data_IF_025116893496
#
_entry.id   IF_025116893496
#
_cell.length_a   1.000
_cell.length_b   1.000
_cell.length_c   1.000
_cell.angle_alpha   90.00
_cell.angle_beta   90.00
_cell.angle_gamma   90.00
#
_symmetry.space_group_name_H-M   'P 1'
#
loop_
_entity.id
_entity.type
_entity.pdbx_description
1 polymer ?
#
# COMPACT_ATOMS: atom_id res chain seq x y z
N UNK A 1 -16.40 -0.13 3.74
CA UNK A 1 -14.71 -0.21 3.55
C UNK A 1 -14.86 -0.38 1.69
N UNK A 2 -13.73 1.04 1.17
CA UNK A 2 -13.10 0.51 -0.22
C UNK A 2 -11.92 -0.54 0.23
N UNK A 3 -11.54 -0.82 -1.27
CA UNK A 3 -10.77 -1.80 -1.00
C UNK A 3 -9.06 -0.81 -0.97
N UNK A 4 -8.84 0.15 -1.04
CA UNK A 4 -7.72 1.16 -0.15
C UNK A 4 -8.13 0.83 1.74
N UNK A 5 -8.99 1.65 2.14
CA UNK A 5 -9.06 1.06 3.13
C UNK A 5 -9.07 -0.09 3.27
N UNK A 6 -9.85 -1.29 3.14
CA UNK A 6 -8.97 -1.95 3.51
C UNK A 6 -7.53 -2.68 3.40
N UNK A 7 -6.36 -2.24 2.55
CA UNK A 7 -5.34 -2.07 2.19
C UNK A 7 -4.70 -1.52 3.75
N UNK A 8 -5.20 -0.61 4.09
CA UNK A 8 -5.43 0.78 4.99
C UNK A 8 -5.23 -0.17 6.21
N UNK A 9 -6.26 -0.69 6.61
CA UNK A 9 -6.60 -2.04 7.77
C UNK A 9 -5.52 -2.98 7.43
N UNK A 10 -5.32 -3.46 6.75
CA UNK A 10 -4.31 -4.43 6.73
C UNK A 10 -2.57 -4.04 6.97
N UNK A 11 -2.55 -3.36 6.64
CA UNK A 11 -1.54 -2.44 6.90
C UNK A 11 -0.99 -2.43 8.30
N UNK A 12 -1.58 -1.50 8.76
CA UNK A 12 -1.73 -1.19 10.05
C UNK A 12 -1.90 -2.25 11.05
N UNK A 13 -2.65 -3.04 10.95
CA UNK A 13 -3.43 -4.34 12.12
C UNK A 13 -1.92 -5.49 11.26
N UNK A 14 -1.02 -5.37 10.45
CA UNK A 14 0.03 -6.23 10.32
C UNK A 14 1.06 -5.17 11.03
N UNK A 15 0.98 -3.75 11.63
CA UNK A 15 2.81 -2.99 11.93
C UNK A 15 3.53 -2.51 10.84
N UNK A 16 2.65 -3.15 9.94
CA UNK A 16 3.54 -2.75 8.36
C UNK A 16 3.99 -0.79 8.16
N UNK A 17 2.97 -0.36 8.76
CA UNK A 17 3.31 1.13 8.66
C UNK A 17 4.34 1.73 9.87
N UNK A 18 5.31 0.66 11.00
CA UNK A 18 5.68 0.88 11.95
C UNK A 18 6.93 0.64 11.58
N UNK A 19 8.19 1.71 11.67
CA UNK A 19 9.48 1.40 11.68
C UNK A 19 10.32 1.55 12.96
N UNK A 20 11.06 0.92 13.04
CA UNK A 20 12.22 1.05 14.38
C UNK A 20 13.63 0.37 13.69
N UNK A 21 14.76 1.29 14.40
CA UNK A 21 15.52 0.83 13.70
C UNK A 21 16.86 -0.58 13.72
N UNK A 22 15.70 -1.12 14.39
CA UNK A 22 16.40 -2.82 14.97
C UNK A 22 16.06 -3.48 13.17
N UNK A 23 14.80 -3.24 11.92
CA UNK A 23 14.69 -3.75 11.01
C UNK A 23 15.61 -3.23 9.77
N UNK A 24 16.72 -2.27 10.28
CA UNK A 24 18.13 -2.18 9.29
C UNK A 24 18.72 -3.66 9.45
N UNK A 25 18.47 -4.74 10.65
CA UNK A 25 19.51 -5.98 10.66
C UNK A 25 18.56 -7.11 10.44
N UNK A 26 17.27 -7.05 9.93
CA UNK A 26 15.78 -7.67 9.55
C UNK A 26 15.03 -6.68 8.20
N UNK A 27 15.89 -7.36 7.05
CA UNK A 27 15.12 -7.23 6.17
C UNK A 27 13.61 -7.03 6.04
N UNK A 28 12.74 -6.19 5.75
CA UNK A 28 11.54 -6.04 5.15
C UNK A 28 11.41 -6.03 3.86
N UNK A 29 11.45 -7.58 3.26
CA UNK A 29 11.03 -7.91 2.07
C UNK A 29 9.54 -8.42 1.58
N UNK A 30 9.13 -8.25 0.06
CA UNK A 30 7.64 -8.66 -0.04
C UNK A 30 7.54 -10.19 0.55
N UNK A 31 8.44 -11.18 0.86
CA UNK A 31 7.74 -12.22 1.61
C UNK A 31 7.71 -11.59 3.22
N UNK A 32 8.43 -10.87 3.60
CA UNK A 32 8.04 -10.67 5.06
C UNK A 32 6.61 -9.70 4.89
N UNK A 33 6.57 -9.01 4.12
CA UNK A 33 5.30 -8.13 3.70
C UNK A 33 3.90 -9.12 3.75
N UNK A 34 4.26 -10.18 2.87
CA UNK A 34 2.88 -11.49 2.48
C UNK A 34 2.75 -11.99 3.51
N UNK A 35 3.91 -12.78 4.57
CA UNK A 35 3.57 -13.64 5.77
C UNK A 35 3.04 -12.71 6.93
N UNK A 36 3.10 -11.50 7.30
CA UNK A 36 2.68 -10.25 7.96
C UNK A 36 0.99 -10.40 7.54
N UNK A 37 0.85 -10.10 6.31
CA UNK A 37 -0.58 -9.79 6.08
C UNK A 37 -1.13 -11.00 5.61
N UNK A 38 -0.89 -12.18 5.88
CA UNK A 38 -1.36 -13.34 6.17
C UNK A 38 -2.17 -13.88 7.32
N UNK A 39 -0.70 -13.63 8.48
CA UNK A 39 -1.53 -13.61 9.98
C UNK A 39 -2.32 -12.58 10.00
N UNK A 40 -2.21 -11.37 9.61
CA UNK A 40 -3.41 -10.58 10.13
C UNK A 40 -4.99 -11.09 9.45
N UNK A 41 -4.97 -11.59 8.19
CA UNK A 41 -6.16 -11.97 6.92
C UNK A 41 -6.68 -13.30 8.11
N UNK A 42 -5.90 -14.14 9.06
CA UNK A 42 -6.52 -15.00 9.46
C UNK A 42 -7.49 -15.18 10.44
N UNK A 43 -7.16 -13.54 11.19
CA UNK A 43 -7.94 -13.19 12.04
C UNK A 43 -9.19 -12.20 11.44
N UNK A 44 -9.32 -11.54 10.15
CA UNK A 44 -10.50 -10.95 9.73
C UNK A 44 -11.28 -11.36 9.26
N UNK A 45 -12.29 -11.34 9.45
CA UNK A 45 -13.88 -12.39 8.85
C UNK A 45 -14.08 -11.14 7.61
N UNK A 46 -14.53 -12.30 6.44
CA UNK A 46 -15.55 -11.31 5.25
C UNK A 46 -16.87 -12.75 5.34
N UNK A 47 -17.80 -12.14 5.29
CA UNK A 47 -19.13 -12.77 6.22
C UNK A 47 -18.43 -13.90 7.20
N UNK A 48 -18.59 -15.47 6.51
CA UNK A 48 -18.83 -16.47 7.59
C UNK A 48 -17.11 -17.05 7.43
N UNK A 49 -16.38 -16.73 6.69
CA UNK A 49 -14.58 -17.20 6.32
C UNK A 49 -13.94 -16.07 6.48
N UNK A 50 -12.83 -16.31 7.12
CA UNK A 50 -11.59 -15.46 7.77
C UNK A 50 -11.44 -15.18 6.07
N UNK A 51 -10.62 -13.71 5.71
CA UNK A 51 -10.28 -13.43 4.76
C UNK A 51 -9.06 -13.84 4.11
N UNK A 52 -7.80 -14.29 4.70
CA UNK A 52 -6.86 -15.60 4.40
C UNK A 52 -7.78 -16.47 2.96
N UNK A 53 -8.66 -16.86 3.38
CA UNK A 53 -9.51 -17.57 2.66
C UNK A 53 -9.70 -17.33 0.98
N UNK A 54 -9.61 -16.28 1.11
CA UNK A 54 -9.56 -14.96 -0.35
C UNK A 54 -8.93 -14.53 -0.47
N UNK A 55 -7.63 -14.28 0.34
CA UNK A 55 -6.23 -13.31 -0.25
C UNK A 55 -5.44 -14.26 -0.62
N UNK A 56 -5.01 -13.77 -1.89
CA UNK A 56 -3.69 -14.35 -2.57
C UNK A 56 -2.39 -13.10 -2.39
N UNK A 57 -1.17 -13.71 -2.17
CA UNK A 57 -0.45 -12.72 -1.91
C UNK A 57 0.84 -12.59 -2.36
N UNK A 58 1.68 -11.83 -2.49
CA UNK A 58 2.89 -11.33 -3.57
C UNK A 58 4.06 -12.84 -3.08
N UNK A 59 4.18 -13.41 -4.25
CA UNK A 59 4.85 -14.54 -4.58
C UNK A 59 6.32 -14.29 -5.10
N UNK A 60 7.51 -14.69 -4.86
CA UNK A 60 8.81 -14.88 -5.43
C UNK A 60 8.23 -16.22 -6.30
N UNK A 61 9.34 -16.84 -7.66
CA UNK A 61 9.13 -17.82 -8.22
C UNK A 61 9.61 -18.75 -7.35
N UNK A 62 9.10 -19.63 -6.69
CA UNK A 62 9.34 -21.08 -6.35
C UNK A 62 9.51 -21.05 -4.99
N UNK A 63 8.42 -19.99 -4.15
CA UNK A 63 8.14 -19.81 -2.88
C UNK A 63 7.38 -20.43 -2.39
N UNK A 64 6.69 -21.03 -0.92
CA UNK A 64 5.92 -21.62 -0.65
C UNK A 64 4.58 -21.14 -0.88
N UNK A 65 4.13 -19.80 -0.76
CA UNK A 65 3.19 -18.65 -1.04
C UNK A 65 2.63 -19.06 -2.31
N UNK A 66 3.80 -19.57 -3.30
CA UNK A 66 2.85 -20.13 -4.67
C UNK A 66 1.99 -21.01 -4.81
N UNK A 67 2.10 -22.40 -3.90
CA UNK A 67 1.10 -23.09 -3.40
C UNK A 67 0.05 -22.58 -2.63
N UNK A 68 0.06 -22.07 -1.90
CA UNK A 68 -1.37 -21.62 -1.01
C UNK A 68 -1.59 -20.58 -1.94
N UNK A 69 -0.86 -19.69 -2.83
CA UNK A 69 -2.07 -19.13 -4.29
C UNK A 69 -2.71 -19.60 -4.76
N UNK A 70 -2.49 -20.96 -5.27
CA UNK A 70 -3.00 -21.39 -6.46
C UNK A 70 -3.80 -22.92 -5.54
N UNK A 71 -3.80 -22.97 -4.01
CA UNK A 71 -4.95 -23.63 -3.45
C UNK A 71 -6.10 -22.83 -3.06
N UNK A 72 -5.73 -21.51 -2.71
CA UNK A 72 -6.61 -20.54 -2.51
C UNK A 72 -7.50 -20.08 -4.02
N UNK A 73 -7.10 -19.52 -4.87
CA UNK A 73 -7.51 -19.48 -6.44
C UNK A 73 -8.53 -20.91 -6.88
N UNK A 74 -7.79 -22.48 -6.56
CA UNK A 74 -9.01 -23.40 -6.90
C UNK A 74 -9.88 -23.43 -5.52
N UNK A 75 -10.11 -23.49 -4.94
CA UNK A 75 -11.11 -23.35 -3.85
C UNK A 75 -12.09 -22.04 -3.66
N UNK A 76 -11.39 -21.01 -4.61
CA UNK A 76 -12.46 -19.63 -4.97
C UNK A 76 -13.45 -20.23 -6.03
N UNK A 77 -12.37 -20.97 -6.82
CA UNK A 77 -13.55 -21.39 -8.28
C UNK A 77 -14.31 -22.37 -8.14
N UNK A 78 -14.30 -23.04 -7.12
CA UNK A 78 -15.16 -24.51 -6.54
C UNK A 78 -16.33 -23.66 -5.84
N UNK A 79 -15.79 -22.54 -4.77
CA UNK A 79 -17.43 -22.54 -4.17
C UNK A 79 -17.49 -20.31 -4.77
N UNK A 80 -17.09 -20.73 -6.11
CA UNK A 80 -17.86 -19.17 -6.80
C UNK A 80 -17.28 -18.01 -6.20
N UNK A 81 -16.54 -18.05 -5.34
CA UNK A 81 -15.84 -16.74 -4.51
C UNK A 81 -14.80 -15.88 -5.14
N UNK A 82 -15.34 -14.68 -4.70
CA UNK A 82 -14.51 -13.35 -4.97
C UNK A 82 -13.36 -13.45 -4.52
N UNK A 83 -12.14 -13.22 -5.11
CA UNK A 83 -10.53 -13.02 -4.67
C UNK A 83 -9.88 -11.64 -4.52
N UNK A 84 -9.15 -11.61 -3.28
CA UNK A 84 -8.62 -10.16 -3.14
C UNK A 84 -7.43 -10.59 -3.40
N UNK A 85 -6.97 -9.75 -4.16
CA UNK A 85 -5.19 -9.90 -4.24
C UNK A 85 -4.15 -8.83 -3.94
N UNK A 86 -3.15 -9.17 -2.88
CA UNK A 86 -2.14 -7.63 -3.10
C UNK A 86 -1.29 -8.01 -3.72
N UNK A 87 -0.55 -7.30 -4.28
CA UNK A 87 1.01 -7.37 -5.12
C UNK A 87 1.22 -6.45 -4.97
N UNK A 88 2.44 -6.03 -6.13
CA UNK A 88 2.96 -4.87 -6.34
C UNK A 88 3.38 -4.40 -8.15
N UNK A 89 3.10 -3.47 -8.64
CA UNK A 89 3.51 -3.14 -9.88
C UNK A 89 4.99 -3.92 -9.68
N UNK A 90 4.96 -4.16 -11.36
CA UNK A 90 6.15 -4.65 -11.73
C UNK A 90 7.28 -3.23 -11.84
N UNK A 91 8.54 -3.59 -12.16
CA UNK A 91 9.50 -2.29 -12.34
C UNK A 91 8.95 -1.56 -13.46
N UNK A 92 8.97 0.04 -13.63
CA UNK A 92 7.58 0.09 -14.94
C UNK A 92 8.89 0.09 -16.41
N UNK A 93 8.11 -0.18 -17.27
CA UNK A 93 8.31 0.07 -18.46
C UNK A 93 7.77 0.41 -19.70
N UNK A 94 8.00 0.77 -20.78
CA UNK A 94 6.96 1.14 -21.99
C UNK A 94 5.75 -0.22 -22.16
N UNK A 95 6.60 -1.55 -22.08
CA UNK A 95 5.70 -3.06 -22.33
C UNK A 95 4.85 -3.25 -21.38
N UNK A 96 5.11 -2.54 -19.91
CA UNK A 96 4.38 -2.76 -18.61
C UNK A 96 3.36 -1.74 -18.76
N UNK A 97 3.64 -0.63 -19.02
CA UNK A 97 2.56 0.71 -19.36
C UNK A 97 1.75 -0.31 -20.68
N UNK A 98 2.43 -0.50 -21.54
CA UNK A 98 1.54 -1.30 -22.75
C UNK A 98 0.35 -2.26 -22.20
N UNK A 99 0.71 -3.42 -21.72
CA UNK A 99 0.47 -3.93 -20.76
C UNK A 99 -1.10 -3.39 -19.77
N UNK A 100 -1.08 -2.35 -19.26
CA UNK A 100 -2.08 -2.12 -18.32
C UNK A 100 -3.01 -1.36 -19.33
N UNK A 101 -2.54 -1.06 -20.45
CA UNK A 101 -4.44 -1.04 -21.53
C UNK A 101 -5.44 -2.44 -21.16
N UNK A 102 -4.20 -3.89 -20.85
CA UNK A 102 -5.63 -5.07 -20.77
C UNK A 102 -5.44 -5.61 -20.21
N UNK A 103 -4.41 -5.69 -19.01
CA UNK A 103 -4.31 -6.17 -17.86
C UNK A 103 -2.99 -5.80 -16.81
N UNK A 104 -3.10 -5.82 -14.99
CA UNK A 104 -2.32 -5.39 -14.85
C UNK A 104 -1.00 -5.80 -14.81
N UNK A 105 0.33 -4.91 -14.88
CA UNK A 105 1.17 -5.28 -15.14
C UNK A 105 2.04 -5.60 -13.42
N UNK A 106 1.63 -6.52 -12.75
CA UNK A 106 2.03 -6.78 -11.30
C UNK A 106 3.42 -7.62 -11.69
N UNK A 107 4.32 -7.39 -10.45
CA UNK A 107 5.35 -7.71 -10.16
C UNK A 107 4.99 -9.07 -8.84
N UNK A 108 5.94 -10.26 -8.69
CA UNK A 108 5.15 -10.81 -7.71
C UNK A 108 4.35 -11.82 -7.86
N UNK A 109 4.12 -11.66 -8.75
CA UNK A 109 2.26 -12.68 -9.23
C UNK A 109 2.31 -14.14 -9.26
N UNK A 110 3.20 -15.05 -9.04
CA UNK A 110 3.44 -16.75 -8.99
C UNK A 110 2.41 -16.96 -8.05
N UNK A 111 1.80 -18.27 -9.00
CA UNK A 111 0.54 -18.70 -8.80
C UNK A 111 -0.87 -17.81 -8.59
N UNK A 112 -0.98 -16.46 -9.12
CA UNK A 112 -2.37 -16.01 -9.36
C UNK A 112 -2.76 -16.23 -10.71
N UNK A 113 -3.95 -16.08 -10.78
CA UNK A 113 -4.89 -16.19 -12.31
C UNK A 113 -3.99 -15.53 -12.87
N UNK A 114 -4.35 -15.10 -14.26
CA UNK A 114 -4.43 -14.19 -15.12
C UNK A 114 -5.56 -13.42 -15.03
N UNK A 115 -4.94 -11.63 -14.74
CA UNK A 115 -5.70 -10.87 -14.45
C UNK A 115 -6.17 -10.21 -15.73
N UNK A 116 -7.74 -10.26 -16.25
CA UNK A 116 -8.32 -9.52 -17.37
C UNK A 116 -8.33 -8.26 -16.42
N UNK A 117 -8.23 -6.89 -17.41
CA UNK A 117 -8.43 -5.55 -16.66
C UNK A 117 -9.55 -4.91 -17.72
N UNK A 118 -10.95 -5.19 -17.43
CA UNK A 118 -12.30 -4.24 -18.24
C UNK A 118 -11.38 -2.74 -18.03
N UNK A 119 -12.04 -1.95 -19.35
CA UNK A 119 -12.00 -0.87 -19.83
C UNK A 119 -12.29 0.34 -18.80
N UNK A 120 -13.34 0.07 -18.12
CA UNK A 120 -14.02 1.14 -17.39
C UNK A 120 -13.34 1.18 -15.88
N UNK A 121 -13.07 -0.51 -15.52
CA UNK A 121 -11.99 -0.73 -14.32
C UNK A 121 -10.70 0.02 -14.74
N UNK A 122 -10.05 0.50 -15.84
CA UNK A 122 -8.89 0.80 -16.12
C UNK A 122 -8.59 1.67 -15.83
N UNK A 123 -9.99 2.92 -16.68
CA UNK A 123 -10.05 4.44 -16.75
C UNK A 123 -10.12 4.79 -14.94
N UNK A 124 -11.57 3.88 -14.53
CA UNK A 124 -11.22 4.46 -12.56
C UNK A 124 -10.18 4.59 -12.25
N UNK A 125 -9.71 3.51 -12.20
CA UNK A 125 -8.01 3.53 -11.94
C UNK A 125 -7.03 4.79 -12.20
N UNK A 126 -6.75 4.76 -13.97
CA UNK A 126 -6.02 6.25 -14.24
C UNK A 126 -6.28 7.18 -13.55
N UNK A 127 -7.62 7.61 -13.32
CA UNK A 127 -8.55 8.94 -12.59
C UNK A 127 -8.43 8.95 -11.13
N UNK A 128 -8.24 7.54 -10.32
CA UNK A 128 -8.16 7.74 -9.11
C UNK A 128 -7.12 7.59 -8.28
N UNK A 129 -5.86 6.64 -9.06
CA UNK A 129 -5.10 7.18 -8.75
C UNK A 129 -3.65 7.47 -9.82
N UNK A 130 -3.85 8.28 -10.26
CA UNK A 130 -3.20 9.13 -11.12
C UNK A 130 -1.79 9.57 -10.57
N UNK A 131 -1.74 9.97 -9.73
CA UNK A 131 -0.14 9.73 -8.48
C UNK A 131 0.26 8.41 -8.53
N UNK A 132 -0.33 7.86 -7.84
CA UNK A 132 0.71 6.28 -7.47
C UNK A 132 1.27 5.90 -8.99
N UNK A 133 0.24 6.11 -9.93
CA UNK A 133 0.26 5.64 -11.34
C UNK A 133 1.85 6.65 -12.01
N UNK A 134 1.97 7.45 -11.55
CA UNK A 134 3.16 8.92 -12.14
C UNK A 134 4.25 8.50 -10.75
N UNK A 135 3.99 8.03 -10.22
CA UNK A 135 5.09 7.11 -8.97
C UNK A 135 5.85 5.91 -8.99
N UNK A 136 4.79 5.40 -9.86
CA UNK A 136 5.16 3.70 -10.88
C UNK A 136 5.89 4.13 -11.64
N UNK A 137 5.93 5.59 -12.63
CA UNK A 137 6.48 6.02 -13.89
C UNK A 137 7.99 6.66 -13.43
N UNK A 138 8.12 7.12 -12.18
CA UNK A 138 9.06 7.64 -12.01
C UNK A 138 9.98 6.31 -11.22
N UNK A 139 9.86 5.11 -11.18
CA UNK A 139 10.37 3.78 -10.35
C UNK A 139 9.75 4.03 -8.98
N UNK A 140 9.20 4.44 -8.34
CA UNK A 140 8.68 4.18 -7.11
C UNK A 140 7.97 2.89 -6.64
N UNK A 141 8.46 2.36 -5.70
CA UNK A 141 7.06 0.94 -5.23
C UNK A 141 5.94 1.29 -4.76
N UNK A 142 5.17 0.55 -5.86
CA UNK A 142 3.62 0.87 -5.75
C UNK A 142 2.43 -0.84 -5.37
N UNK A 143 2.18 -0.29 -4.09
CA UNK A 143 1.69 -2.07 -3.91
C UNK A 143 0.40 -1.72 -4.42
N UNK A 144 -0.69 -3.10 -4.84
CA UNK A 144 -1.70 -2.68 -5.75
C UNK A 144 -2.39 -3.75 -4.79
N UNK A 145 -3.75 -3.26 -4.23
CA UNK A 145 -4.94 -4.58 -4.08
C UNK A 145 -5.65 -4.54 -4.90
N UNK A 146 -6.32 -5.80 -5.19
CA UNK A 146 -7.26 -6.23 -6.61
C UNK A 146 -8.46 -7.05 -5.85
N UNK A 147 -9.69 -6.80 -6.12
CA UNK A 147 -10.58 -7.19 -6.28
C UNK A 147 -11.20 -8.21 -7.50
N UNK A 148 -11.77 -9.72 -7.63
CA UNK A 148 -11.76 -9.73 -8.59
C UNK A 148 -13.35 -10.55 -8.48
N UNK A 149 -13.57 -10.82 -9.61
CA UNK A 149 -14.92 -12.17 -9.88
C UNK A 149 -13.98 -13.23 -9.32
N UNK A 150 -14.96 -14.63 -9.38
CA UNK A 150 -14.47 -15.60 -8.89
C UNK A 150 -13.40 -16.55 -10.20
N UNK A 151 -12.48 -17.20 -9.93
CA UNK A 151 -11.29 -17.62 -10.79
C UNK A 151 -12.30 -18.74 -11.67
N UNK A 152 -11.95 -18.45 -13.13
CA UNK A 152 -12.46 -19.13 -13.76
C UNK A 152 -11.48 -19.94 -14.40
N UNK A 153 -11.66 -21.50 -15.02
CA UNK A 153 -10.80 -22.66 -15.96
C UNK A 153 -10.74 -21.93 -17.69
N UNK A 154 -9.91 -21.42 -17.95
CA UNK A 154 -9.68 -21.30 -19.66
C UNK A 154 -8.77 -22.04 -20.27
N UNK A 155 -9.31 -22.16 -21.44
CA UNK A 155 -7.37 -22.83 -22.29
C UNK A 155 -6.86 -21.64 -23.20
N UNK A 156 -5.73 -21.73 -22.65
CA UNK A 156 -4.60 -21.36 -23.05
C UNK A 156 -3.90 -22.42 -24.46
N UNK A 157 -3.70 -21.85 -25.90
CA UNK A 157 -3.25 -22.38 -27.13
C UNK A 157 -1.53 -22.42 -26.53
N UNK A 158 -0.68 -23.71 -26.27
CA UNK A 158 0.86 -23.25 -26.26
C UNK A 158 1.11 -24.33 -26.50
N UNK A 159 2.33 -24.12 -27.70
CA UNK A 159 2.80 -25.60 -28.17
C UNK A 159 2.17 -26.59 -28.78
N UNK A 160 1.08 -25.43 -29.41
CA UNK A 160 0.23 -26.70 -30.53
C UNK A 160 -0.76 -27.55 -29.38
N UNK A 161 -0.87 -26.97 -28.32
CA UNK A 161 -1.74 -28.16 -27.25
C UNK A 161 -2.65 -26.95 -26.67
N UNK A 162 -3.76 -27.33 -26.31
CA UNK A 162 -4.69 -26.63 -24.99
C UNK A 162 -4.07 -26.74 -24.05
N UNK A 163 -3.87 -25.74 -23.09
CA UNK A 163 -3.09 -26.23 -21.56
C UNK A 163 -4.39 -25.37 -20.69
N UNK A 164 -4.71 -26.25 -19.78
CA UNK A 164 -6.03 -25.18 -18.66
C UNK A 164 -5.01 -24.28 -18.48
N UNK A 165 -5.73 -22.74 -17.98
CA UNK A 165 -5.32 -21.45 -17.78
C UNK A 165 -6.09 -20.81 -17.04
N UNK A 166 -5.57 -20.53 -15.54
CA UNK A 166 -6.70 -19.97 -14.49
C UNK A 166 -7.06 -18.38 -14.77
N UNK A 167 -8.07 -17.78 -15.05
CA UNK A 167 -8.72 -16.33 -15.28
C UNK A 167 -9.62 -15.71 -14.54
N UNK A 168 -9.21 -14.45 -13.92
CA UNK A 168 -10.10 -13.71 -13.24
C UNK A 168 -10.39 -12.17 -13.79
N UNK A 169 -11.42 -11.70 -14.30
CA UNK A 169 -12.09 -10.52 -14.47
C UNK A 169 -11.72 -9.95 -13.22
N UNK A 170 -11.08 -8.57 -13.10
CA UNK A 170 -11.08 -7.77 -12.44
C UNK A 170 -12.26 -6.88 -11.98
N UNK A 171 -12.69 -6.63 -10.85
CA UNK A 171 -13.80 -5.58 -10.32
C UNK A 171 -13.19 -4.76 -10.05
N UNK A 172 -12.33 -3.91 -9.13
CA UNK A 172 -11.83 -2.75 -8.54
C UNK A 172 -10.26 -3.35 -8.50
N UNK A 173 -9.48 -2.07 -8.34
CA UNK A 173 -8.27 -2.20 -8.05
C UNK A 173 -7.95 -0.76 -7.41
N UNK A 174 -7.00 -1.19 -6.40
CA UNK A 174 -6.73 0.15 -5.44
C UNK A 174 -4.94 0.41 -5.54
N UNK A 175 -4.55 1.36 -5.62
CA UNK A 175 -2.71 1.65 -5.54
C UNK A 175 -2.74 2.24 -4.37
N UNK A 176 -1.16 1.54 -3.86
CA UNK A 176 -0.62 2.60 -2.83
C UNK A 176 0.98 2.76 -2.95
N UNK A 177 1.19 3.88 -2.61
CA UNK A 177 2.88 4.71 -3.07
C UNK A 177 3.52 4.02 -1.33
N UNK A 178 4.58 3.36 -2.03
CA UNK A 178 5.55 2.81 -0.78
C UNK A 178 7.11 3.23 -0.77
N UNK A 179 7.04 3.81 0.21
CA UNK A 179 8.97 3.44 0.29
C UNK A 179 9.53 2.05 0.09
N UNK A 180 11.12 2.09 0.32
CA UNK A 180 11.86 0.69 -0.17
C UNK A 180 11.21 0.50 1.09
N UNK A 181 11.19 0.89 2.16
CA UNK A 181 10.82 0.06 3.70
C UNK A 181 9.41 -0.45 3.66
N UNK A 182 8.28 -0.07 2.56
CA UNK A 182 6.91 -0.49 2.76
C UNK A 182 6.35 0.49 3.22
N UNK A 183 6.71 1.73 3.95
CA UNK A 183 6.10 2.39 4.83
C UNK A 183 5.10 3.17 3.42
N UNK A 184 4.00 3.41 3.89
CA UNK A 184 2.96 3.96 2.96
C UNK A 184 3.32 5.41 2.65
N UNK A 185 2.83 6.31 1.57
CA UNK A 185 3.56 7.72 1.09
C UNK A 185 2.28 8.41 0.76
N UNK A 186 2.04 9.23 0.79
CA UNK A 186 0.56 10.33 0.61
C UNK A 186 1.53 11.45 -0.54
N UNK A 187 2.52 11.58 -0.61
CA UNK A 187 2.99 12.99 -1.22
C UNK A 187 4.72 12.22 -1.10
N UNK A 188 5.30 12.88 -2.65
CA UNK A 188 6.77 13.01 -2.50
C UNK A 188 7.63 13.47 -1.42
N UNK A 189 7.14 14.31 -0.82
CA UNK A 189 7.95 15.22 -0.08
C UNK A 189 7.37 14.41 1.71
N UNK A 190 6.72 13.59 1.96
CA UNK A 190 6.47 12.51 2.67
C UNK A 190 7.32 11.42 2.51
N UNK A 191 7.94 10.74 1.30
CA UNK A 191 8.92 10.18 1.30
C UNK A 191 10.61 10.84 1.72
N UNK A 192 10.56 12.11 0.97
CA UNK A 192 12.08 13.28 1.46
C UNK A 192 11.92 12.96 3.26
N UNK A 193 10.72 13.06 3.80
CA UNK A 193 10.70 12.77 5.37
C UNK A 193 10.89 11.46 5.88
N UNK A 194 10.72 10.09 5.34
CA UNK A 194 10.12 8.88 5.45
C UNK A 194 11.80 8.94 5.37
N UNK A 195 12.73 9.18 4.65
CA UNK A 195 13.72 8.73 3.73
C UNK A 195 14.91 9.31 5.36
N UNK A 196 14.84 10.37 5.67
CA UNK A 196 15.33 10.99 6.58
C UNK A 196 15.00 10.66 7.88
N UNK A 197 14.12 10.23 8.37
CA UNK A 197 13.80 9.47 9.57
C UNK A 197 14.01 8.00 9.85
N UNK A 198 14.75 7.19 8.37
CA UNK A 198 15.37 6.36 8.09
C UNK A 198 16.97 6.06 8.49
N UNK A 199 17.20 7.16 7.51
CA UNK A 199 19.11 7.73 7.87
C UNK A 199 19.48 8.19 9.68
N UNK A 200 18.76 9.04 10.05
CA UNK A 200 19.17 9.20 11.32
C UNK A 200 18.60 8.61 12.33
N UNK A 201 17.78 7.12 11.99
CA UNK A 201 17.94 5.46 12.93
C UNK A 201 16.54 6.24 13.77
N UNK A 202 15.25 6.74 13.51
CA UNK A 202 14.17 7.27 13.98
C UNK A 202 13.29 5.97 14.05
N UNK A 203 12.65 6.21 15.12
CA UNK A 203 11.78 5.15 15.34
C UNK A 203 10.06 6.04 15.25
N UNK A 204 9.84 4.99 14.39
CA UNK A 204 8.03 6.44 13.93
C UNK A 204 6.71 5.39 13.86
N UNK A 205 6.33 5.68 13.34
CA UNK A 205 4.40 5.11 12.84
C UNK A 205 3.63 5.67 11.96
N UNK A 206 3.58 5.40 10.89
CA UNK A 206 3.02 6.06 9.42
C UNK A 206 1.48 5.72 10.08
N UNK A 207 0.30 6.48 11.11
CA UNK A 207 -0.82 6.39 11.10
C UNK A 207 -1.58 6.29 9.78
N UNK A 208 -2.21 5.45 9.39
CA UNK A 208 -3.18 4.87 8.28
C UNK A 208 -4.78 5.15 8.34
N UNK A 209 -5.52 5.55 7.33
CA UNK A 209 -7.15 6.01 7.55
C UNK A 209 -7.65 4.79 6.61
N UNK A 210 -8.86 3.92 7.50
CA UNK A 210 -9.37 3.11 6.70
C UNK A 210 -10.80 3.26 7.24
N UNK A 211 -11.31 3.64 8.10
CA UNK A 211 -12.80 3.97 8.66
C UNK A 211 -12.70 5.19 9.51
N UNK A 212 -13.86 6.16 8.64
CA UNK A 212 -14.23 7.79 9.44
C UNK A 212 -13.28 9.09 8.74
N UNK A 213 -13.89 9.92 8.93
CA UNK A 213 -13.67 11.25 8.13
C UNK A 213 -13.58 12.08 9.35
N UNK A 214 -13.40 12.26 10.72
CA UNK A 214 -13.20 13.29 11.57
C UNK A 214 -11.81 13.24 12.34
N UNK A 215 -10.94 12.35 12.63
CA UNK A 215 -9.84 12.45 12.97
C UNK A 215 -8.62 12.70 12.15
N UNK A 216 -8.10 13.62 12.74
CA UNK A 216 -6.75 14.34 12.42
C UNK A 216 -5.74 13.67 12.60
N UNK A 217 -5.15 12.89 11.71
CA UNK A 217 -3.95 11.85 11.88
C UNK A 217 -2.48 13.03 11.24
N UNK A 218 -1.47 12.84 12.18
CA UNK A 218 -0.15 13.06 11.19
C UNK A 218 0.25 12.12 10.53
N UNK A 219 0.94 12.46 9.21
CA UNK A 219 1.36 12.24 8.94
C UNK A 219 2.81 11.04 9.13
N UNK A 220 3.34 11.38 10.05
CA UNK A 220 4.02 10.32 10.58
C UNK A 220 3.89 10.60 12.85
N UNK A 221 4.45 9.78 13.09
CA UNK A 221 4.41 9.89 15.12
C UNK A 221 5.95 9.49 15.04
N UNK A 222 6.79 10.60 15.81
CA UNK A 222 7.73 9.99 16.49
C UNK A 222 7.95 8.87 17.96
N UNK A 223 8.51 7.97 18.00
CA UNK A 223 8.41 7.50 18.88
C UNK A 223 9.68 7.27 19.55
N UNK A 224 10.50 8.01 19.76
CA UNK A 224 11.93 8.14 20.56
C UNK A 224 12.42 9.80 20.80
N UNK A 225 11.43 10.79 20.94
CA UNK A 225 11.70 11.93 21.81
C UNK A 225 11.82 11.70 23.04
N UNK A 226 12.88 12.33 23.27
CA UNK A 226 12.72 12.29 25.09
C UNK A 226 11.77 13.48 26.10
N UNK A 227 11.25 12.71 26.58
CA UNK A 227 9.90 13.42 27.69
C UNK A 227 8.79 13.53 26.82
N UNK A 228 8.47 12.65 25.44
CA UNK A 228 7.35 12.65 25.12
C UNK A 228 7.08 11.44 24.22
N UNK A 229 5.66 10.84 24.74
CA UNK A 229 5.00 9.51 24.33
C UNK A 229 4.93 9.19 22.49
N UNK A 230 4.74 10.38 22.06
CA UNK A 230 4.47 10.37 20.65
C UNK A 230 4.91 12.10 20.20
N UNK A 231 4.82 12.01 19.40
CA UNK A 231 5.94 13.22 18.76
C UNK A 231 4.82 13.30 17.37
N UNK A 232 4.12 13.92 16.99
CA UNK A 232 3.19 14.17 15.77
C UNK A 232 4.73 15.13 14.58
N UNK A 233 4.59 14.00 13.38
CA UNK A 233 5.28 15.02 12.45
C UNK A 233 4.41 15.29 10.91
N UNK A 234 3.72 16.38 10.90
CA UNK A 234 3.34 17.12 9.58
C UNK A 234 4.01 17.80 8.38
N UNK A 235 3.61 17.08 7.32
CA UNK A 235 4.42 17.70 5.96
C UNK A 235 3.03 18.56 4.95
N UNK A 236 3.62 19.93 5.11
CA UNK A 236 3.18 20.73 4.29
C UNK A 236 3.52 20.56 2.49
N UNK A 237 2.66 19.92 1.84
CA UNK A 237 3.21 20.16 0.17
C UNK A 237 2.55 20.46 -0.78
N UNK A 238 1.23 21.45 -0.41
CA UNK A 238 0.27 22.03 -1.69
C UNK A 238 0.17 23.58 -1.09
N UNK A 239 0.19 24.31 -2.05
CA UNK A 239 0.04 25.56 -1.95
C UNK A 239 -1.23 26.16 -2.67
N UNK A 240 -2.49 25.52 -2.54
CA UNK A 240 -3.81 26.29 -3.20
C UNK A 240 -4.73 26.87 -1.82
N UNK A 241 -5.51 27.65 -2.33
CA UNK A 241 -5.98 28.13 -1.35
C UNK A 241 -6.70 27.59 -0.14
N UNK A 242 -7.08 26.41 -0.98
CA UNK A 242 -8.11 25.41 0.05
C UNK A 242 -7.08 25.03 0.93
N UNK A 243 -5.76 24.80 0.54
CA UNK A 243 -5.05 24.05 1.44
C UNK A 243 -4.37 24.94 2.66
N UNK A 244 -3.87 26.18 2.17
CA UNK A 244 -3.96 26.69 2.94
C UNK A 244 -4.82 27.15 4.58
N UNK A 245 -6.16 27.04 4.09
CA UNK A 245 -6.73 27.30 5.09
C UNK A 245 -7.16 25.18 6.07
N UNK A 246 -6.40 24.39 5.21
CA UNK A 246 -6.53 23.18 5.97
C UNK A 246 -5.60 23.51 6.70
N UNK A 247 -4.14 23.86 6.49
CA UNK A 247 -3.07 23.79 7.26
C UNK A 247 -3.25 25.12 7.96
N UNK A 248 -4.02 25.78 7.98
CA UNK A 248 -4.27 26.81 9.52
C UNK A 248 -4.84 25.89 10.29
N UNK A 249 -5.92 25.18 10.00
CA UNK A 249 -7.16 24.14 10.55
C UNK A 249 -5.93 23.06 11.63
N UNK A 250 -5.37 22.18 10.98
CA UNK A 250 -3.90 21.77 10.94
C UNK A 250 -3.16 22.20 12.37
N UNK A 251 -2.78 23.37 12.35
CA UNK A 251 -2.10 23.83 13.16
C UNK A 251 -2.94 24.33 14.37
N UNK A 252 -3.76 24.68 14.19
CA UNK A 252 -4.53 24.87 15.28
C UNK A 252 -5.06 23.64 16.32
N UNK A 253 -5.31 23.08 15.96
CA UNK A 253 -5.63 21.60 16.22
C UNK A 253 -4.31 21.09 16.79
N UNK A 254 -3.21 21.06 16.11
CA UNK A 254 -1.63 20.33 16.86
C UNK A 254 -1.53 20.95 17.74
N UNK A 255 -1.80 22.46 17.97
CA UNK A 255 -1.15 23.64 19.19
C UNK A 255 -2.23 23.30 20.35
N UNK A 256 -3.32 23.00 19.87
CA UNK A 256 -4.14 22.80 20.87
C UNK A 256 -4.12 21.36 21.39
N UNK A 257 -3.54 20.61 20.77
CA UNK A 257 -4.13 19.24 21.44
C UNK A 257 -2.46 18.78 21.99
N UNK A 258 -1.71 19.04 21.83
CA UNK A 258 0.02 18.89 21.78
C UNK A 258 0.70 19.91 22.49
N UNK A 259 0.07 21.30 22.37
CA UNK A 259 0.55 22.11 22.72
C UNK A 259 1.62 22.73 21.44
N UNK A 260 1.58 24.53 21.94
CA UNK A 260 2.55 25.21 20.71
C UNK A 260 3.68 24.07 21.13
N UNK A 261 4.78 24.04 19.66
CA UNK A 261 6.32 23.33 19.80
C UNK A 261 6.35 21.82 20.52
N UNK A 262 4.91 21.50 20.48
CA UNK A 262 5.13 20.09 20.77
C UNK A 262 4.85 18.91 19.85
N UNK A 263 4.78 19.47 18.31
CA UNK A 263 4.86 18.67 16.99
C UNK A 263 5.86 19.25 16.20
N UNK A 264 6.08 18.51 15.13
CA UNK A 264 7.29 19.10 13.95
C UNK A 264 6.59 18.75 13.13
N UNK A 265 6.91 19.84 12.02
CA UNK A 265 6.52 19.49 10.53
C UNK A 265 7.50 20.57 9.84
N UNK A 266 7.13 20.49 8.47
CA UNK A 266 8.11 20.53 7.38
C UNK A 266 6.87 21.78 6.51
N UNK A 267 7.16 22.91 5.85
CA UNK A 267 6.02 23.62 5.01
C UNK A 267 7.12 23.49 3.84
N UNK A 268 6.91 22.72 2.86
CA UNK A 268 8.27 22.44 1.57
C UNK A 268 7.73 23.66 0.66
N UNK A 269 6.50 24.09 0.75
CA UNK A 269 6.04 25.37 -0.26
C UNK A 269 6.86 26.95 0.55
N UNK A 270 7.05 27.17 1.33
CA UNK A 270 7.66 28.07 2.12
C UNK A 270 9.02 28.15 2.11
N UNK A 271 9.59 26.82 2.46
CA UNK A 271 10.96 26.13 2.87
C UNK A 271 11.63 25.15 2.17
N UNK A 272 12.04 24.94 0.70
CA UNK A 272 12.91 24.00 0.25
C UNK A 272 13.70 23.64 1.12
N UNK A 273 14.53 23.55 1.82
CA UNK A 273 15.14 22.63 2.59
C UNK A 273 14.18 22.21 3.79
N UNK A 274 14.24 20.89 4.33
CA UNK A 274 13.80 20.44 5.48
C UNK A 274 14.17 20.55 6.75
N UNK A 275 13.79 21.25 7.89
CA UNK A 275 13.78 21.67 9.31
C UNK A 275 14.67 20.50 9.99
N UNK A 276 15.81 21.03 10.96
CA UNK A 276 16.43 19.71 11.72
C UNK A 276 15.22 18.88 12.51
N UNK A 277 15.65 17.05 12.58
CA UNK A 277 14.62 16.73 13.20
C UNK A 277 14.77 16.96 14.72
N UNK A 278 13.56 16.29 15.54
CA UNK A 278 14.07 16.98 16.89
C UNK A 278 15.09 15.72 18.03
N UNK A 279 16.29 16.19 18.68
CA UNK A 279 16.48 15.25 18.98
C UNK A 279 16.20 14.20 19.63
N UNK A 280 16.69 13.22 19.91
CA UNK A 280 16.61 11.97 20.15
C UNK A 280 17.61 11.96 22.24
#
# INVERSE_FOLDING_TARGET
MRLLGLLHLLWEQSGINVWHPAFDKKKRSPGWVSWRLNETAARIRIGRIPLQQSLMLMAMKDSPQVAQNRQIAKDAGRGARRLILISQLAAWSDAADERLQTTLPLGLFFGFPDLVLPEDVRLRLERSFCRELGDWRRGMKVVVIVETEPPETTFRHVDGRNRPSSCSTVIDVALMTVSPRFIPLDSGYEGIVEDRLWQEKRAFIKPLRYDGEDDVFPDFVLKDVPGVDALPVEVFGMNTPEYQLRRQQKTAYYDAEYGQGNWWYWNATEHSEMPALPPR
#
